data_IF_148910001379
#
_entry.id   IF_148910001379
#
_cell.length_a   1.000
_cell.length_b   1.000
_cell.length_c   1.000
_cell.angle_alpha   90.00
_cell.angle_beta   90.00
_cell.angle_gamma   90.00
#
_symmetry.space_group_name_H-M   'P 1'
#
loop_
_entity.id
_entity.type
_entity.pdbx_description
1 polymer ?
#
# COMPACT_ATOMS: atom_id res chain seq x y z
N UNK A 1 8.50 17.32 -2.56
CA UNK A 1 7.27 17.44 -3.46
C UNK A 1 6.30 17.77 -2.15
N UNK A 2 5.26 18.97 -2.46
CA UNK A 2 4.74 19.40 -1.19
C UNK A 2 3.19 17.75 -1.05
N UNK A 3 3.21 17.69 -0.08
CA UNK A 3 1.82 16.28 0.37
C UNK A 3 0.28 17.05 -0.04
N UNK A 4 0.01 16.00 -0.73
CA UNK A 4 -1.68 16.63 -1.32
C UNK A 4 -2.75 16.44 -0.45
N UNK A 5 -2.25 15.70 0.92
CA UNK A 5 -3.02 15.31 2.29
C UNK A 5 -3.50 16.75 2.64
N UNK A 6 -5.45 17.04 3.09
CA UNK A 6 -5.71 18.17 3.56
C UNK A 6 -6.87 17.57 4.28
N UNK A 7 -7.33 18.69 5.49
CA UNK A 7 -8.24 18.11 6.17
C UNK A 7 -9.41 19.46 5.93
N UNK A 8 -10.94 19.60 5.52
CA UNK A 8 -11.58 20.28 5.11
C UNK A 8 -12.89 19.91 5.98
N UNK A 9 -13.83 20.49 5.51
CA UNK A 9 -15.53 20.95 5.90
C UNK A 9 -15.88 20.94 7.87
N UNK A 10 -14.97 21.56 8.43
CA UNK A 10 -14.88 21.87 9.71
C UNK A 10 -14.04 20.46 10.54
N UNK A 11 -13.46 19.92 9.86
CA UNK A 11 -12.59 18.36 10.26
C UNK A 11 -13.41 17.53 9.59
N UNK A 12 -14.29 17.24 8.67
CA UNK A 12 -14.91 16.20 8.46
C UNK A 12 -14.71 15.25 7.17
N UNK A 13 -13.80 15.97 6.44
CA UNK A 13 -13.06 15.52 5.32
C UNK A 13 -11.79 15.41 5.13
N UNK A 14 -11.37 14.51 4.88
CA UNK A 14 -9.69 13.95 4.64
C UNK A 14 -9.85 13.79 3.16
N UNK A 15 -9.03 14.77 2.31
CA UNK A 15 -8.49 14.79 0.88
C UNK A 15 -7.17 15.21 0.35
N UNK A 16 -6.65 14.24 -0.77
CA UNK A 16 -5.53 14.06 -1.29
C UNK A 16 -5.45 13.38 -2.32
N UNK A 17 -4.18 13.27 -3.02
CA UNK A 17 -3.70 12.44 -4.15
C UNK A 17 -2.56 11.83 -3.87
N UNK A 18 -2.67 10.24 -4.14
CA UNK A 18 -1.89 9.52 -4.52
C UNK A 18 -1.59 9.17 -5.94
N UNK A 19 -0.47 8.86 -6.32
CA UNK A 19 0.56 8.45 -7.18
C UNK A 19 0.70 6.75 -7.10
N UNK A 20 0.13 6.08 -7.81
CA UNK A 20 0.88 4.76 -8.04
C UNK A 20 1.33 4.06 -9.21
N UNK A 21 2.48 3.80 -9.10
CA UNK A 21 2.95 2.81 -10.45
C UNK A 21 1.59 1.64 -10.97
N UNK A 22 1.20 1.98 -12.11
CA UNK A 22 0.09 1.72 -13.08
C UNK A 22 -0.21 0.17 -12.79
N UNK A 23 1.06 -0.74 -11.80
CA UNK A 23 1.30 -2.32 -11.63
C UNK A 23 1.61 -2.55 -9.97
N UNK A 24 1.99 -1.57 -9.39
CA UNK A 24 2.52 -1.86 -8.07
C UNK A 24 1.50 -2.18 -7.21
N UNK A 25 0.06 -2.07 -7.09
CA UNK A 25 -0.63 -1.97 -6.04
C UNK A 25 -1.38 -3.55 -6.29
N UNK A 26 -1.12 -4.03 -7.77
CA UNK A 26 -1.90 -5.57 -7.93
C UNK A 26 -0.69 -5.90 -7.75
N UNK A 27 0.49 -6.13 -8.54
CA UNK A 27 1.39 -7.17 -8.08
C UNK A 27 1.62 -6.98 -6.29
N UNK A 28 1.73 -6.74 -5.53
CA UNK A 28 1.71 -6.56 -4.63
C UNK A 28 0.63 -7.39 -3.66
N UNK A 29 -0.89 -6.79 -4.09
CA UNK A 29 -2.12 -7.80 -3.84
C UNK A 29 -1.80 -9.54 -3.92
N UNK A 30 -1.49 -9.67 -5.43
CA UNK A 30 -1.70 -10.81 -6.00
C UNK A 30 -0.70 -11.51 -5.48
N UNK A 31 0.76 -11.41 -4.92
CA UNK A 31 1.70 -11.88 -4.07
C UNK A 31 1.55 -12.53 -2.90
N UNK A 32 0.54 -10.72 -1.95
CA UNK A 32 -0.27 -11.18 -0.75
C UNK A 32 -0.73 -11.90 -0.51
N UNK A 33 -1.79 -12.24 -1.45
CA UNK A 33 -3.04 -13.15 -1.50
C UNK A 33 -2.25 -14.81 -1.73
N UNK A 34 -1.57 -14.73 -2.80
CA UNK A 34 -0.74 -15.97 -2.86
C UNK A 34 -0.21 -16.76 -1.87
N UNK A 35 0.66 -15.86 -1.26
CA UNK A 35 1.49 -16.04 -0.20
C UNK A 35 0.55 -16.44 1.15
N UNK A 36 -0.71 -15.74 1.34
CA UNK A 36 -1.73 -16.19 2.63
C UNK A 36 -2.05 -17.38 2.30
N UNK A 37 -2.48 -17.97 0.86
CA UNK A 37 -2.91 -19.21 1.00
C UNK A 37 -2.50 -19.68 0.78
N UNK A 38 -0.72 -20.02 0.78
CA UNK A 38 0.29 -21.13 0.63
C UNK A 38 0.64 -21.24 2.06
N UNK A 39 1.05 -19.96 2.60
CA UNK A 39 1.64 -20.00 4.00
C UNK A 39 0.99 -19.12 5.39
N UNK A 40 0.01 -19.50 5.63
CA UNK A 40 -1.30 -18.78 6.20
C UNK A 40 -0.26 -18.33 7.77
N UNK A 41 0.15 -18.91 8.22
CA UNK A 41 0.89 -18.38 9.75
C UNK A 41 2.12 -17.62 9.60
N UNK A 42 2.72 -17.32 8.62
CA UNK A 42 3.97 -16.82 8.29
C UNK A 42 4.26 -16.14 7.14
N UNK A 43 2.75 -15.55 6.49
CA UNK A 43 3.00 -14.81 4.80
C UNK A 43 3.39 -13.41 5.03
N UNK A 44 3.01 -12.60 6.53
CA UNK A 44 3.45 -11.09 6.67
C UNK A 44 5.36 -11.39 6.39
N UNK A 45 5.68 -12.36 7.02
CA UNK A 45 7.49 -11.94 7.10
C UNK A 45 7.91 -12.57 5.72
N UNK A 46 7.09 -13.52 4.96
CA UNK A 46 7.61 -13.93 3.60
C UNK A 46 7.25 -12.91 2.82
N UNK A 47 6.50 -11.91 2.65
CA UNK A 47 6.24 -10.97 1.45
C UNK A 47 7.04 -10.06 1.46
N UNK A 48 7.60 -9.86 3.01
CA UNK A 48 9.08 -8.93 3.22
C UNK A 48 10.15 -8.80 2.24
N UNK A 49 10.18 -9.66 1.38
CA UNK A 49 10.80 -9.88 0.72
C UNK A 49 10.69 -8.28 -0.38
N UNK A 50 9.69 -8.23 -1.21
CA UNK A 50 9.00 -6.99 -1.53
C UNK A 50 9.23 -5.98 -0.88
N UNK A 51 9.74 -5.36 0.58
CA UNK A 51 9.71 -4.62 0.74
C UNK A 51 10.37 -3.03 0.38
N UNK A 52 11.25 -3.52 -0.38
CA UNK A 52 12.50 -2.40 -1.31
C UNK A 52 11.06 -1.71 -2.48
N UNK A 53 10.18 -2.35 -2.77
CA UNK A 53 9.12 -2.04 -3.28
C UNK A 53 7.90 -1.09 -2.86
N UNK A 54 7.77 -1.09 -1.86
CA UNK A 54 6.84 -0.63 -0.95
C UNK A 54 7.03 1.09 -0.80
N UNK A 55 5.91 1.58 -1.04
CA UNK A 55 6.04 3.35 -0.83
C UNK A 55 6.39 3.60 0.65
N UNK A 56 7.15 4.32 1.40
CA UNK A 56 6.91 4.85 2.47
C UNK A 56 5.42 5.86 2.66
N UNK A 57 5.03 6.41 1.64
CA UNK A 57 4.00 7.35 1.50
C UNK A 57 3.44 7.31 0.89
N UNK A 58 1.80 7.54 0.52
CA UNK A 58 0.96 7.91 -0.15
C UNK A 58 0.57 8.67 -0.40
#
# INVERSE_FOLDING_TARGET
VAPSLAVRNDGREVVGFCFTPQDGNSLLSSVSAASWLLNPDDYDQRVQCLRSYFFDEV
#
